data_IF_813101855849
#
_entry.id   IF_813101855849
#
_cell.length_a   1.000
_cell.length_b   1.000
_cell.length_c   1.000
_cell.angle_alpha   90.00
_cell.angle_beta   90.00
_cell.angle_gamma   90.00
#
_symmetry.space_group_name_H-M   'P 1'
#
loop_
_entity.id
_entity.type
_entity.pdbx_description
1 polymer ?
#
# COMPACT_ATOMS: atom_id res chain seq x y z
N UNK A 1 -25.87 9.06 7.26
CA UNK A 1 -24.71 9.71 8.47
C UNK A 1 -24.53 11.30 8.61
N UNK A 2 -25.77 11.49 8.63
CA UNK A 2 -25.67 13.61 8.16
C UNK A 2 -24.59 14.18 9.05
N UNK A 3 -24.04 13.52 9.97
CA UNK A 3 -23.19 14.13 11.10
C UNK A 3 -21.90 14.22 10.46
N UNK A 4 -21.17 13.40 9.39
CA UNK A 4 -19.65 13.31 8.99
C UNK A 4 -20.01 14.69 7.65
N UNK A 5 -21.11 14.55 7.03
CA UNK A 5 -21.12 15.31 5.85
C UNK A 5 -21.40 17.27 6.43
N UNK A 6 -22.30 17.34 7.73
CA UNK A 6 -22.87 18.93 7.93
C UNK A 6 -22.06 19.02 8.92
N UNK A 7 -21.45 17.92 10.25
CA UNK A 7 -21.01 18.57 11.53
C UNK A 7 -19.70 18.27 12.17
N UNK A 8 -18.82 17.77 11.05
CA UNK A 8 -17.64 17.18 10.71
C UNK A 8 -16.96 17.94 9.58
N UNK A 9 -15.08 18.26 10.41
CA UNK A 9 -14.62 18.24 8.91
C UNK A 9 -14.24 17.24 8.76
N UNK A 10 -14.07 16.78 7.45
CA UNK A 10 -13.39 15.36 6.92
C UNK A 10 -12.63 15.62 5.90
N UNK A 11 -11.85 14.90 5.51
CA UNK A 11 -10.39 14.84 4.58
C UNK A 11 -11.16 13.53 3.40
N UNK A 12 -11.27 13.84 2.37
CA UNK A 12 -11.27 12.71 1.21
C UNK A 12 -10.01 13.28 -0.03
N UNK A 13 -8.88 12.69 -0.06
CA UNK A 13 -8.35 12.76 -1.85
C UNK A 13 -8.15 11.99 -2.60
N UNK A 14 -7.67 12.02 -3.65
CA UNK A 14 -7.58 11.08 -4.65
C UNK A 14 -6.31 10.41 -4.57
N UNK A 15 -6.45 9.05 -4.62
CA UNK A 15 -5.29 8.08 -4.63
C UNK A 15 -4.54 8.73 -6.32
N UNK A 16 -3.54 8.93 -6.37
CA UNK A 16 -3.15 9.68 -7.57
C UNK A 16 -1.89 8.28 -8.14
N UNK A 17 -1.66 7.76 -7.37
CA UNK A 17 -0.37 6.70 -8.02
C UNK A 17 -1.15 5.30 -8.40
N UNK A 18 -1.51 5.12 -9.60
CA UNK A 18 -1.72 3.94 -9.84
C UNK A 18 -1.73 3.02 -9.47
N UNK A 19 -0.95 2.25 -9.56
CA UNK A 19 -0.42 0.40 -8.51
C UNK A 19 -0.83 0.90 -6.84
N UNK A 20 -1.39 2.38 -6.20
CA UNK A 20 -2.02 2.06 -4.99
C UNK A 20 -3.43 1.99 -5.08
N UNK A 21 -4.35 2.56 -6.46
CA UNK A 21 -5.81 2.40 -6.84
C UNK A 21 -5.84 0.97 -7.32
N UNK A 22 -4.72 0.60 -7.62
CA UNK A 22 -4.90 -1.14 -7.87
C UNK A 22 -5.14 -2.39 -6.88
N UNK A 23 -3.97 -1.60 -5.93
CA UNK A 23 -3.97 -2.29 -4.65
C UNK A 23 -5.59 -2.04 -3.98
N UNK A 24 -5.95 -1.18 -3.53
CA UNK A 24 -7.16 -0.69 -3.32
C UNK A 24 -8.27 -1.46 -4.05
N UNK A 25 -8.33 -1.71 -5.24
CA UNK A 25 -9.66 -2.66 -6.15
C UNK A 25 -8.86 -3.97 -5.74
N UNK A 26 -8.37 -4.42 -5.69
CA UNK A 26 -8.05 -5.89 -5.00
C UNK A 26 -8.52 -5.94 -3.76
N UNK A 27 -7.96 -5.32 -2.83
CA UNK A 27 -8.46 -5.60 -1.12
C UNK A 27 -9.97 -4.91 -1.33
N UNK A 28 -10.68 -4.42 -2.07
CA UNK A 28 -12.23 -4.00 -1.94
C UNK A 28 -12.54 -5.50 -2.53
N UNK A 29 -12.13 -5.99 -3.28
CA UNK A 29 -12.64 -7.82 -4.47
C UNK A 29 -12.37 -8.01 -3.62
N UNK A 30 -11.65 -8.54 -2.82
CA UNK A 30 -11.41 -9.38 -1.57
C UNK A 30 -12.21 -9.53 -0.89
N UNK A 31 -12.66 -8.88 -0.59
CA UNK A 31 -13.86 -8.35 0.83
C UNK A 31 -15.29 -8.71 0.45
N UNK A 32 -15.51 -8.46 -1.23
CA UNK A 32 -16.60 -8.75 -2.02
C UNK A 32 -16.79 -10.50 -2.18
N UNK A 33 -15.63 -11.01 -2.50
CA UNK A 33 -15.76 -12.42 -2.33
C UNK A 33 -15.53 -12.89 -0.99
N UNK A 34 -15.89 -12.70 -0.08
CA UNK A 34 -16.01 -12.85 1.28
C UNK A 34 -17.15 -13.89 1.54
N UNK A 35 -17.02 -15.15 2.00
CA UNK A 35 -18.17 -16.07 2.16
C UNK A 35 -18.50 -16.57 3.33
N UNK A 36 -17.21 -16.58 4.39
CA UNK A 36 -17.17 -16.91 5.47
C UNK A 36 -17.67 -16.01 6.21
N UNK A 37 -17.75 -14.41 6.79
CA UNK A 37 -17.70 -13.63 7.63
C UNK A 37 -19.26 -12.36 6.66
N UNK A 38 -18.42 -12.16 5.55
CA UNK A 38 -19.58 -11.44 4.80
C UNK A 38 -21.17 -11.65 4.84
N UNK A 39 -22.23 -10.36 4.77
CA UNK A 39 -23.43 -11.01 5.49
C UNK A 39 -23.96 -9.31 4.09
N UNK A 40 -25.04 -10.14 3.68
CA UNK A 40 -26.29 -9.42 2.86
C UNK A 40 -26.91 -8.51 3.27
N UNK A 41 -27.16 -7.28 3.66
CA UNK A 41 -28.60 -6.67 3.76
C UNK A 41 -29.02 -6.42 3.27
N UNK A 42 -30.51 -6.69 3.23
CA UNK A 42 -31.88 -6.85 3.19
C UNK A 42 -32.41 -5.58 2.86
N UNK A 43 -33.67 -5.26 2.16
CA UNK A 43 -34.29 -4.30 2.13
C UNK A 43 -34.90 -3.57 3.43
N UNK A 44 -35.70 -5.19 4.01
CA UNK A 44 -36.42 -5.15 5.51
C UNK A 44 -35.45 -4.58 6.58
N UNK A 45 -33.90 -4.61 6.33
CA UNK A 45 -33.05 -4.24 7.34
C UNK A 45 -32.56 -5.66 7.88
N UNK A 46 -32.76 -6.93 7.44
CA UNK A 46 -32.08 -8.08 8.16
C UNK A 46 -30.99 -8.52 7.60
N UNK A 47 -30.22 -9.15 8.16
CA UNK A 47 -28.81 -9.87 7.72
C UNK A 47 -28.72 -10.90 7.23
N UNK A 48 -28.24 -11.54 6.32
CA UNK A 48 -28.09 -12.82 5.55
C UNK A 48 -26.96 -13.22 5.62
N UNK A 49 -26.55 -14.54 6.26
CA UNK A 49 -25.05 -14.84 5.97
C UNK A 49 -24.91 -15.27 4.16
N UNK A 50 -24.17 -15.21 3.64
CA UNK A 50 -23.62 -15.55 1.93
C UNK A 50 -23.91 -17.04 2.12
N UNK A 51 -25.18 -17.58 1.20
CA UNK A 51 -25.34 -18.91 1.11
C UNK A 51 -24.22 -19.51 0.51
N UNK A 52 -24.23 -20.85 0.55
CA UNK A 52 -22.54 -21.29 0.24
C UNK A 52 -23.12 -21.86 -0.87
N UNK A 53 -22.45 -21.74 -1.97
CA UNK A 53 -22.40 -21.95 -3.67
C UNK A 53 -22.90 -23.56 -3.96
N UNK A 54 -22.25 -24.35 -3.01
CA UNK A 54 -22.34 -25.41 -3.10
C UNK A 54 -22.21 -26.26 -1.93
N UNK A 55 -22.72 -27.66 -1.43
CA UNK A 55 -22.26 -27.92 -0.46
C UNK A 55 -21.05 -28.71 0.04
N UNK A 56 -20.07 -28.04 0.57
CA UNK A 56 -18.67 -28.45 0.57
C UNK A 56 -17.52 -27.45 0.21
N UNK A 57 -18.03 -26.52 -0.92
CA UNK A 57 -16.94 -25.50 -0.90
C UNK A 57 -16.68 -25.05 0.24
N UNK A 58 -15.12 -25.13 0.14
CA UNK A 58 -14.49 -24.14 1.03
C UNK A 58 -14.85 -22.76 0.98
N UNK A 59 -14.45 -22.04 2.50
CA UNK A 59 -15.37 -20.35 2.40
C UNK A 59 -13.81 -19.82 2.03
N UNK A 60 -14.08 -19.09 1.86
CA UNK A 60 -13.19 -18.34 1.86
C UNK A 60 -13.65 -16.26 2.66
N UNK A 61 -12.14 -16.29 3.40
CA UNK A 61 -12.37 -15.31 4.27
C UNK A 61 -11.51 -14.22 4.07
N UNK A 62 -11.84 -13.09 3.70
CA UNK A 62 -10.87 -12.01 2.92
C UNK A 62 -9.78 -11.66 4.56
N UNK A 63 -10.03 -11.67 5.57
CA UNK A 63 -8.72 -11.59 7.09
C UNK A 63 -7.88 -12.66 6.54
N UNK A 64 -8.26 -13.97 6.55
CA UNK A 64 -7.36 -14.75 6.52
C UNK A 64 -6.39 -14.67 5.33
N UNK A 65 -6.50 -14.30 3.94
CA UNK A 65 -6.17 -14.20 2.58
C UNK A 65 -5.29 -13.14 2.95
N UNK A 66 -5.06 -12.05 3.54
CA UNK A 66 -4.78 -10.82 4.21
C UNK A 66 -3.64 -10.80 5.12
N UNK A 67 -4.06 -11.91 6.11
CA UNK A 67 -3.04 -12.33 6.77
C UNK A 67 -2.05 -13.46 6.15
N UNK A 68 -2.01 -14.14 5.18
CA UNK A 68 -1.04 -14.82 4.22
C UNK A 68 -0.34 -14.13 3.43
N UNK A 69 -1.32 -13.28 2.58
CA UNK A 69 -0.56 -12.23 2.03
C UNK A 69 0.64 -11.61 2.74
N UNK A 70 0.52 -10.62 3.56
CA UNK A 70 0.93 -10.36 4.68
C UNK A 70 2.39 -10.83 5.09
N UNK A 71 1.90 -12.14 5.68
CA UNK A 71 3.15 -13.05 6.16
C UNK A 71 3.88 -13.33 5.30
N UNK A 72 3.65 -13.60 3.76
CA UNK A 72 4.48 -13.50 2.27
C UNK A 72 5.43 -12.55 2.10
N UNK A 73 4.53 -11.39 2.35
CA UNK A 73 5.33 -10.09 2.00
C UNK A 73 6.35 -9.98 3.31
N UNK A 74 6.03 -10.02 4.44
CA UNK A 74 7.22 -9.87 6.05
C UNK A 74 8.59 -11.35 5.10
N UNK A 75 8.35 -11.99 4.64
CA UNK A 75 9.37 -12.75 4.43
C UNK A 75 10.20 -12.69 3.12
N UNK A 76 9.65 -12.16 2.26
CA UNK A 76 10.04 -11.14 0.90
C UNK A 76 11.41 -10.40 1.32
N UNK A 77 10.46 -9.67 2.52
CA UNK A 77 11.46 -8.38 3.18
C UNK A 77 12.57 -8.57 4.05
N UNK A 78 12.58 -9.58 4.33
CA UNK A 78 13.61 -10.35 5.84
C UNK A 78 14.40 -11.00 4.72
N UNK A 79 14.48 -10.98 3.61
CA UNK A 79 15.21 -12.01 2.72
C UNK A 79 15.87 -10.96 1.94
N UNK A 80 15.53 -9.62 1.31
CA UNK A 80 15.47 -8.68 0.66
C UNK A 80 16.93 -7.72 1.65
N UNK A 81 16.05 -7.94 2.86
CA UNK A 81 17.04 -7.36 3.90
C UNK A 81 18.32 -8.24 4.18
N UNK A 82 18.61 -9.30 4.10
CA UNK A 82 19.45 -10.17 4.43
C UNK A 82 20.38 -10.57 3.11
N UNK A 83 20.07 -9.30 2.09
CA UNK A 83 21.18 -9.00 0.89
C UNK A 83 21.73 -7.79 1.09
N UNK A 84 23.45 -7.88 1.77
CA UNK A 84 24.08 -6.71 2.47
C UNK A 84 23.94 -5.48 1.28
N UNK A 85 23.30 -4.21 1.81
CA UNK A 85 23.73 -3.43 0.65
C UNK A 85 24.98 -3.00 0.42
N UNK A 86 25.36 -2.62 -1.23
CA UNK A 86 26.35 -2.20 -1.20
C UNK A 86 26.21 -0.85 -1.09
N UNK A 87 27.20 -0.67 -0.15
CA UNK A 87 27.30 0.98 0.88
C UNK A 87 28.84 1.00 -0.33
N UNK A 88 28.36 1.94 -1.32
CA UNK A 88 29.09 3.14 -2.31
C UNK A 88 29.98 4.21 -1.49
N UNK A 89 31.10 4.15 -0.81
CA UNK A 89 31.26 5.65 -0.44
C UNK A 89 31.27 6.51 -0.94
N UNK A 90 30.41 7.57 -0.75
CA UNK A 90 30.16 8.92 -1.43
C UNK A 90 31.38 9.22 -1.83
N UNK A 91 31.52 9.93 -3.00
CA UNK A 91 33.12 10.54 -3.68
C UNK A 91 32.39 12.17 -3.73
N UNK A 92 33.50 12.83 -2.95
CA UNK A 92 33.74 14.27 -2.54
C UNK A 92 33.66 14.69 -3.75
N UNK A 93 32.70 16.05 -3.67
CA UNK A 93 32.81 16.99 -5.42
C UNK A 93 34.09 17.47 -5.11
N UNK A 94 35.20 17.03 -5.75
CA UNK A 94 36.60 18.23 -5.75
C UNK A 94 35.73 18.62 -6.62
N UNK A 95 35.90 20.30 -5.91
CA UNK A 95 36.24 21.85 -6.63
C UNK A 95 37.61 21.69 -7.14
N UNK A 96 37.14 21.59 -8.87
CA UNK A 96 38.56 21.37 -9.67
C UNK A 96 39.51 22.54 -8.93
N UNK A 97 40.33 22.47 -8.75
CA UNK A 97 41.60 23.65 -8.36
C UNK A 97 42.32 24.06 -9.51
N UNK A 98 41.31 24.50 -10.66
CA UNK A 98 42.00 24.78 -11.92
C UNK A 98 41.96 25.86 -12.03
N UNK A 99 42.97 26.97 -12.19
CA UNK A 99 42.99 28.04 -12.69
C UNK A 99 42.47 29.69 -12.33
N UNK A 100 43.08 30.28 -10.92
CA UNK A 100 42.96 31.88 -11.28
C UNK A 100 44.51 32.25 -11.22
N UNK A 101 45.26 32.49 -12.37
CA UNK A 101 46.23 32.49 -12.35
C UNK A 101 46.29 33.97 -12.24
N UNK A 102 47.11 34.25 -11.17
CA UNK A 102 47.58 35.87 -10.83
C UNK A 102 48.27 36.51 -11.70
N UNK A 103 47.57 37.89 -12.07
CA UNK A 103 47.66 38.81 -13.18
C UNK A 103 48.66 39.85 -12.11
N UNK A 104 49.96 39.41 -12.09
CA UNK A 104 51.25 41.00 -10.98
C UNK A 104 50.94 42.50 -12.32
N UNK A 105 50.91 42.96 -10.53
CA UNK A 105 50.76 44.68 -11.08
C UNK A 105 51.37 45.25 -12.15
N UNK A 106 50.74 46.16 -13.27
CA UNK A 106 51.75 47.26 -13.30
C UNK A 106 50.61 48.49 -13.37
N UNK A 107 51.42 49.39 -12.54
CA UNK A 107 51.43 51.04 -12.40
C UNK A 107 50.13 51.70 -12.35
#
# INVERSE_FOLDING_TARGET
MPRNFYRRIEAVFPVEEPALRDRLIDILETYLKDTKNARILRSNGAYHRISRARKGTKLVSAQDVFAETAATRRKLQEQERKVEPKIAPHTPITRDSGDRSESPEST
#
